data_IF_004183759842
#
_entry.id   IF_004183759842
#
_cell.length_a   1.000
_cell.length_b   1.000
_cell.length_c   1.000
_cell.angle_alpha   90.00
_cell.angle_beta   90.00
_cell.angle_gamma   90.00
#
_symmetry.space_group_name_H-M   'P 1'
#
loop_
_entity.id
_entity.type
_entity.pdbx_description
1 polymer ?
#
# COMPACT_ATOMS: atom_id res chain seq x y z
N UNK A 1 16.89 38.37 75.46
CA UNK A 1 17.70 37.42 74.51
C UNK A 1 17.95 38.26 73.18
N UNK A 2 19.26 39.28 73.30
CA UNK A 2 20.07 40.05 72.25
C UNK A 2 21.39 39.76 71.39
N UNK A 3 20.81 39.90 69.90
CA UNK A 3 21.92 40.84 69.59
C UNK A 3 23.56 39.57 69.52
N UNK A 4 23.89 39.21 67.70
CA UNK A 4 25.05 39.45 66.97
C UNK A 4 26.17 38.96 67.34
N UNK A 5 27.70 38.85 66.74
CA UNK A 5 27.39 38.48 65.37
C UNK A 5 28.72 37.65 64.67
N UNK A 6 28.57 36.80 63.54
CA UNK A 6 29.63 36.56 62.57
C UNK A 6 31.19 36.88 63.08
N UNK A 7 31.93 36.04 62.82
CA UNK A 7 33.21 36.44 62.19
C UNK A 7 33.77 35.49 61.22
N UNK A 8 34.18 36.13 59.84
CA UNK A 8 34.49 34.98 58.89
C UNK A 8 35.98 35.21 58.93
N UNK A 9 36.99 34.23 58.56
CA UNK A 9 38.57 34.43 58.23
C UNK A 9 38.54 34.59 56.63
N UNK A 10 39.85 34.87 56.03
CA UNK A 10 39.85 34.92 54.59
C UNK A 10 40.25 34.47 52.91
N UNK A 11 40.24 34.30 52.55
CA UNK A 11 40.28 34.28 50.90
C UNK A 11 41.49 33.44 50.77
N UNK A 12 41.38 32.21 49.98
CA UNK A 12 42.78 31.44 49.53
C UNK A 12 42.33 32.21 47.45
N UNK A 13 43.69 32.48 46.94
CA UNK A 13 43.30 32.79 45.75
C UNK A 13 43.28 31.17 45.27
N UNK A 14 42.12 31.40 43.99
CA UNK A 14 41.64 30.45 43.09
C UNK A 14 43.02 30.24 42.01
N UNK A 15 43.43 29.04 41.44
CA UNK A 15 44.36 28.86 40.80
C UNK A 15 43.52 28.14 39.41
N UNK A 16 42.89 28.99 38.52
CA UNK A 16 42.12 28.10 37.46
C UNK A 16 41.82 29.41 36.93
N UNK A 17 43.18 29.98 36.08
CA UNK A 17 43.13 30.60 35.24
C UNK A 17 43.51 30.72 33.84
N UNK A 18 44.39 29.43 32.89
CA UNK A 18 45.33 29.20 32.22
C UNK A 18 45.03 28.23 31.16
N UNK A 19 44.18 27.15 31.02
CA UNK A 19 43.65 26.30 30.26
C UNK A 19 42.53 26.40 29.77
N UNK A 20 41.64 27.38 29.59
CA UNK A 20 40.86 27.71 28.51
C UNK A 20 41.36 28.04 26.60
N UNK A 21 42.38 28.24 26.79
CA UNK A 21 42.49 29.03 25.78
C UNK A 21 42.97 27.69 24.22
N UNK A 22 43.04 26.18 25.08
CA UNK A 22 43.75 25.39 23.94
C UNK A 22 42.21 24.56 23.80
N UNK A 23 41.51 24.59 24.70
CA UNK A 23 40.00 23.89 24.54
C UNK A 23 39.53 24.42 23.37
N UNK A 24 38.92 25.14 23.40
CA UNK A 24 37.82 25.85 22.08
C UNK A 24 38.50 25.78 20.78
N UNK A 25 39.84 26.05 20.69
CA UNK A 25 40.38 25.66 19.35
C UNK A 25 40.02 24.58 18.44
N UNK A 26 40.25 23.31 19.27
CA UNK A 26 39.91 22.04 19.53
C UNK A 26 38.67 21.46 19.28
N UNK A 27 38.39 22.26 20.03
CA UNK A 27 36.78 21.61 19.63
C UNK A 27 36.35 22.39 18.52
N UNK A 28 36.61 23.57 18.14
CA UNK A 28 36.14 24.47 16.80
C UNK A 28 36.48 23.55 15.43
N UNK A 29 38.03 22.89 15.93
CA UNK A 29 38.43 22.25 14.54
C UNK A 29 37.93 20.93 14.51
N UNK A 30 36.98 20.28 15.89
CA UNK A 30 36.60 18.69 15.69
C UNK A 30 35.28 19.11 15.02
N UNK A 31 34.88 20.24 15.46
CA UNK A 31 33.27 20.64 14.50
C UNK A 31 33.68 20.50 13.04
N UNK A 32 34.41 21.58 12.98
CA UNK A 32 34.68 21.36 11.67
C UNK A 32 35.48 20.52 10.44
N UNK A 33 35.89 19.56 11.00
CA UNK A 33 36.36 18.15 10.88
C UNK A 33 34.71 17.43 10.30
N UNK A 34 33.87 17.26 11.22
CA UNK A 34 32.71 16.71 11.54
C UNK A 34 31.45 17.36 10.26
N UNK A 35 31.80 18.31 10.38
CA UNK A 35 30.67 19.29 9.13
C UNK A 35 31.51 19.02 8.11
N UNK A 36 32.82 19.21 7.44
CA UNK A 36 32.92 18.75 6.31
C UNK A 36 33.11 17.15 5.86
N UNK A 37 32.92 16.42 6.99
CA UNK A 37 32.57 14.66 6.76
C UNK A 37 31.04 14.72 6.30
N UNK A 38 29.88 15.07 6.94
CA UNK A 38 28.90 15.18 6.70
C UNK A 38 28.54 16.10 5.60
N UNK A 39 29.33 17.35 4.86
CA UNK A 39 28.88 17.59 3.80
C UNK A 39 30.01 16.53 2.54
N UNK A 40 30.68 15.84 2.79
CA UNK A 40 31.56 15.19 2.05
C UNK A 40 29.93 13.77 2.28
N UNK A 41 29.61 13.78 3.11
CA UNK A 41 28.63 12.58 3.20
C UNK A 41 27.38 12.50 2.45
N UNK A 42 26.81 13.71 2.40
CA UNK A 42 25.68 14.63 1.35
C UNK A 42 26.34 14.62 0.04
N UNK A 43 27.37 14.98 -0.26
CA UNK A 43 27.94 15.07 -1.66
C UNK A 43 28.07 13.79 -2.44
N UNK A 44 28.18 12.93 -1.61
CA UNK A 44 28.39 11.39 -1.83
C UNK A 44 27.37 10.72 -2.03
N UNK A 45 25.94 11.21 -1.60
CA UNK A 45 24.70 11.13 -1.53
C UNK A 45 24.35 10.76 -3.28
N UNK A 46 23.95 9.27 -3.42
CA UNK A 46 23.62 9.39 -4.76
C UNK A 46 22.13 9.07 -4.69
N UNK A 47 21.14 10.19 -4.79
CA UNK A 47 19.94 10.46 -5.03
C UNK A 47 19.01 9.23 -6.05
N UNK A 48 19.82 8.63 -6.95
CA UNK A 48 19.45 7.26 -7.85
C UNK A 48 19.11 6.36 -7.08
N UNK A 49 20.78 6.33 -6.54
CA UNK A 49 20.63 4.96 -5.95
C UNK A 49 19.63 4.40 -4.57
N UNK A 50 19.69 6.10 -3.55
CA UNK A 50 18.45 6.47 -2.34
C UNK A 50 17.12 5.57 -3.19
N UNK A 51 16.80 6.51 -4.10
CA UNK A 51 15.46 6.07 -5.46
C UNK A 51 15.46 4.82 -5.57
N UNK A 52 16.39 4.14 -6.04
CA UNK A 52 16.68 2.60 -6.53
C UNK A 52 16.05 1.98 -4.94
N UNK A 53 16.79 2.25 -4.02
CA UNK A 53 16.62 1.24 -3.01
C UNK A 53 15.12 1.57 -1.91
N UNK A 54 15.13 2.53 -2.43
CA UNK A 54 13.53 3.00 -2.12
C UNK A 54 12.39 2.35 -2.81
N UNK A 55 12.59 2.30 -4.34
CA UNK A 55 11.58 1.45 -5.19
C UNK A 55 12.12 0.16 -5.03
N UNK A 56 13.62 -0.55 -4.87
CA UNK A 56 13.57 -1.83 -4.18
C UNK A 56 12.49 -2.17 -3.38
N UNK A 57 12.94 -1.51 -1.81
CA UNK A 57 12.02 -1.82 -0.91
C UNK A 57 10.69 -1.43 -0.87
N UNK A 58 9.86 -0.46 -1.84
CA UNK A 58 8.36 -0.54 -1.93
C UNK A 58 8.16 -2.06 -3.25
N UNK A 59 9.07 -2.06 -3.91
CA UNK A 59 8.90 -3.05 -4.93
C UNK A 59 8.78 -4.87 -4.16
N UNK A 60 9.57 -4.58 -3.06
CA UNK A 60 9.38 -5.73 -1.69
C UNK A 60 8.29 -5.55 -0.98
N UNK A 61 7.59 -4.67 -0.60
CA UNK A 61 6.49 -4.33 -0.14
C UNK A 61 5.35 -4.46 -0.90
N UNK A 62 5.36 -3.78 -2.49
CA UNK A 62 4.11 -4.05 -3.02
C UNK A 62 4.06 -5.12 -4.20
N UNK A 63 5.16 -6.07 -4.40
CA UNK A 63 5.57 -7.07 -4.53
C UNK A 63 4.78 -8.66 -4.00
N UNK A 64 3.75 -8.26 -3.41
CA UNK A 64 2.64 -9.44 -3.13
C UNK A 64 2.26 -9.97 -4.23
N UNK A 65 3.04 -11.07 -4.70
CA UNK A 65 3.29 -11.54 -6.36
C UNK A 65 2.70 -11.67 -6.94
N UNK A 66 2.33 -11.29 -7.91
CA UNK A 66 1.53 -11.49 -9.35
C UNK A 66 1.89 -12.53 -9.54
N UNK A 67 1.33 -13.80 -9.48
CA UNK A 67 1.43 -15.05 -10.02
C UNK A 67 -0.20 -14.68 -10.93
N UNK A 68 0.13 -14.58 -11.87
CA UNK A 68 -1.04 -14.56 -13.03
C UNK A 68 -1.21 -16.10 -13.52
N UNK A 69 -2.12 -16.64 -12.50
CA UNK A 69 -2.40 -18.08 -13.03
C UNK A 69 -3.76 -17.62 -13.67
N UNK A 70 -4.24 -17.02 -15.06
CA UNK A 70 -4.59 -16.75 -16.31
C UNK A 70 -5.97 -18.18 -16.24
N UNK A 71 -6.67 -18.26 -15.48
CA UNK A 71 -7.94 -18.88 -15.52
C UNK A 71 -9.08 -18.82 -16.59
N UNK A 72 -8.75 -18.21 -17.41
CA UNK A 72 -9.62 -17.88 -18.41
C UNK A 72 -10.10 -18.91 -19.73
N UNK A 73 -9.78 -19.88 -19.15
CA UNK A 73 -10.06 -20.90 -20.07
C UNK A 73 -11.36 -21.67 -19.07
N UNK A 74 -12.65 -21.23 -19.42
CA UNK A 74 -13.92 -21.95 -19.64
C UNK A 74 -15.12 -20.59 -19.74
N UNK A 75 -14.91 -20.14 -20.61
CA UNK A 75 -16.57 -19.36 -21.24
C UNK A 75 -16.30 -18.35 -22.58
N UNK A 76 -16.45 -19.53 -23.25
CA UNK A 76 -16.62 -19.45 -24.86
C UNK A 76 -17.22 -20.84 -25.24
N UNK A 77 -18.29 -20.83 -24.99
CA UNK A 77 -19.61 -21.09 -25.68
C UNK A 77 -20.79 -21.19 -24.96
N UNK A 78 -21.08 -19.84 -25.11
CA UNK A 78 -23.03 -19.69 -24.83
C UNK A 78 -22.82 -18.35 -26.16
N UNK A 79 -23.20 -19.09 -27.60
CA UNK A 79 -23.66 -18.19 -28.75
C UNK A 79 -24.50 -17.46 -28.60
N UNK A 80 -24.26 -16.08 -28.70
CA UNK A 80 -25.52 -15.24 -28.52
C UNK A 80 -25.02 -14.20 -30.51
N UNK A 81 -26.25 -13.87 -31.07
CA UNK A 81 -25.98 -13.80 -32.54
C UNK A 81 -25.05 -11.85 -32.29
N UNK A 82 -24.37 -11.16 -33.08
CA UNK A 82 -23.67 -10.16 -33.22
C UNK A 82 -24.83 -9.68 -33.92
N UNK A 83 -25.44 -8.53 -33.30
CA UNK A 83 -26.31 -7.44 -34.66
C UNK A 83 -25.48 -6.87 -35.11
N UNK A 84 -25.10 -6.79 -36.13
CA UNK A 84 -24.54 -5.92 -37.02
C UNK A 84 -25.10 -4.82 -37.90
N UNK A 85 -25.09 -3.40 -37.53
CA UNK A 85 -25.71 -2.72 -38.31
C UNK A 85 -26.28 -1.39 -37.52
N UNK A 86 -25.30 -0.18 -37.43
CA UNK A 86 -26.23 0.85 -37.93
C UNK A 86 -24.98 1.37 -38.79
N UNK A 87 -24.46 1.91 -39.76
CA UNK A 87 -24.04 3.03 -40.55
C UNK A 87 -24.60 3.91 -40.89
N UNK A 88 -24.56 5.03 -40.75
CA UNK A 88 -25.23 6.54 -40.72
C UNK A 88 -24.51 6.87 -42.14
N UNK A 89 -25.70 7.28 -43.34
CA UNK A 89 -25.48 7.54 -44.43
C UNK A 89 -24.30 8.58 -44.88
N UNK A 90 -24.19 8.41 -46.09
CA UNK A 90 -23.46 9.27 -47.01
C UNK A 90 -24.51 10.38 -48.00
N UNK A 91 -24.46 11.69 -47.78
CA UNK A 91 -25.07 12.31 -49.12
C UNK A 91 -24.03 12.33 -50.61
N UNK A 92 -25.03 12.48 -51.48
CA UNK A 92 -24.39 12.08 -52.67
C UNK A 92 -24.61 13.69 -52.76
N UNK A 93 -23.84 14.04 -53.62
CA UNK A 93 -24.24 15.86 -54.07
C UNK A 93 -25.54 16.39 -54.97
N UNK A 94 -25.27 17.78 -54.90
CA UNK A 94 -25.83 18.54 -55.92
C UNK A 94 -25.80 20.21 -55.71
N UNK A 95 -24.81 20.72 -56.40
CA UNK A 95 -24.58 21.97 -56.74
C UNK A 95 -25.48 22.75 -58.13
N UNK A 96 -25.77 23.87 -58.17
CA UNK A 96 -25.79 24.86 -57.51
C UNK A 96 -26.74 25.76 -57.33
N UNK A 97 -26.74 27.10 -56.69
CA UNK A 97 -27.42 28.45 -56.86
C UNK A 97 -26.78 29.79 -55.46
N UNK A 98 -26.14 30.60 -55.75
CA UNK A 98 -25.73 31.36 -55.52
C UNK A 98 -26.87 32.78 -55.07
N UNK A 99 -27.53 32.60 -54.68
CA UNK A 99 -27.22 34.55 -54.12
C UNK A 99 -26.84 35.32 -53.61
N UNK A 100 -26.50 37.08 -54.08
CA UNK A 100 -25.26 37.11 -53.08
C UNK A 100 -25.92 37.79 -52.41
N UNK A 101 -25.38 38.00 -50.33
CA UNK A 101 -26.02 38.82 -49.82
C UNK A 101 -24.89 38.59 -48.61
N UNK A 102 -24.47 39.76 -48.09
CA UNK A 102 -23.73 40.42 -46.88
C UNK A 102 -22.86 39.37 -46.36
N UNK A 103 -21.56 39.66 -46.41
CA UNK A 103 -20.79 39.29 -45.99
C UNK A 103 -21.15 39.91 -44.72
N UNK A 104 -21.02 39.00 -43.38
CA UNK A 104 -20.82 39.63 -42.31
C UNK A 104 -19.28 40.16 -42.19
N UNK A 105 -19.16 41.16 -41.48
CA UNK A 105 -18.08 41.74 -41.53
C UNK A 105 -17.13 40.94 -40.63
N UNK A 106 -15.94 40.11 -41.70
CA UNK A 106 -14.68 39.94 -40.94
C UNK A 106 -14.16 41.33 -40.48
N UNK A 107 -14.87 41.81 -39.28
CA UNK A 107 -13.99 42.12 -38.63
C UNK A 107 -13.01 41.41 -38.11
N UNK A 108 -11.73 41.66 -38.66
CA UNK A 108 -10.43 40.94 -37.94
C UNK A 108 -10.54 40.85 -36.89
N UNK A 109 -10.80 39.79 -36.03
CA UNK A 109 -10.51 39.60 -34.83
C UNK A 109 -9.28 38.92 -35.38
N UNK A 110 -8.26 39.88 -33.97
CA UNK A 110 -6.93 40.02 -34.45
C UNK A 110 -6.12 38.45 -33.83
N UNK A 111 -5.51 37.79 -34.64
CA UNK A 111 -4.50 36.99 -34.01
C UNK A 111 -4.47 36.39 -32.17
N UNK A 112 -4.50 37.89 -31.96
CA UNK A 112 -4.54 38.05 -30.38
C UNK A 112 -5.75 37.55 -29.76
N UNK A 113 -7.17 37.81 -30.81
CA UNK A 113 -8.60 37.31 -30.14
C UNK A 113 -8.69 35.50 -30.18
N UNK A 114 -8.19 35.39 -31.33
CA UNK A 114 -7.97 33.85 -31.61
C UNK A 114 -7.37 33.38 -30.80
N UNK A 115 -6.31 33.95 -30.50
CA UNK A 115 -5.74 32.85 -29.06
C UNK A 115 -5.99 33.00 -28.21
N UNK A 116 -7.16 34.21 -27.76
CA UNK A 116 -7.80 34.34 -26.58
C UNK A 116 -9.11 33.55 -26.13
N UNK A 117 -9.51 33.24 -27.48
CA UNK A 117 -10.74 32.16 -27.51
C UNK A 117 -10.39 30.69 -27.40
N UNK A 118 -9.24 30.43 -28.17
CA UNK A 118 -8.30 29.35 -27.75
C UNK A 118 -7.75 28.87 -26.61
N UNK A 119 -7.39 29.57 -26.06
CA UNK A 119 -6.71 30.19 -24.39
C UNK A 119 -7.99 29.98 -23.76
N UNK A 120 -8.82 30.46 -23.74
CA UNK A 120 -10.58 30.00 -22.79
C UNK A 120 -10.95 28.96 -23.01
N UNK A 121 -11.07 28.21 -24.05
CA UNK A 121 -11.13 27.13 -24.58
C UNK A 121 -10.17 26.31 -23.84
N UNK A 122 -8.76 26.05 -23.75
CA UNK A 122 -8.14 25.10 -23.13
C UNK A 122 -8.35 25.77 -21.41
N UNK A 123 -8.40 26.51 -21.26
CA UNK A 123 -8.11 26.75 -19.77
C UNK A 123 -9.91 26.21 -18.62
N UNK A 124 -11.35 26.87 -20.18
CA UNK A 124 -12.10 25.89 -19.45
C UNK A 124 -11.65 24.04 -19.39
N UNK A 125 -11.27 23.58 -20.18
CA UNK A 125 -10.58 22.41 -20.52
C UNK A 125 -10.50 21.82 -19.46
N UNK A 126 -9.34 22.40 -19.07
CA UNK A 126 -8.14 22.24 -17.99
C UNK A 126 -9.42 22.51 -16.50
N UNK A 127 -9.99 23.67 -16.43
CA UNK A 127 -10.60 23.38 -15.58
C UNK A 127 -12.16 22.82 -14.86
N UNK A 128 -12.66 21.78 -15.93
CA UNK A 128 -13.35 20.71 -16.04
C UNK A 128 -12.43 19.40 -15.44
N UNK A 129 -11.60 19.70 -16.15
CA UNK A 129 -10.70 17.83 -15.67
C UNK A 129 -9.89 18.00 -14.33
N UNK A 130 -9.79 19.15 -13.64
CA UNK A 130 -9.81 19.60 -12.45
C UNK A 130 -10.71 19.22 -11.31
N UNK A 131 -11.84 20.02 -11.92
CA UNK A 131 -12.93 19.77 -11.02
C UNK A 131 -13.35 18.15 -11.18
N UNK A 132 -13.70 17.23 -12.24
CA UNK A 132 -13.44 16.04 -12.52
C UNK A 132 -12.70 15.25 -11.29
N UNK A 133 -11.10 15.77 -11.82
CA UNK A 133 -10.33 14.63 -10.80
C UNK A 133 -10.53 15.16 -9.50
N UNK A 134 -10.94 16.10 -8.76
CA UNK A 134 -11.32 16.84 -7.31
C UNK A 134 -12.83 15.51 -6.98
N UNK A 135 -13.49 15.84 -7.90
CA UNK A 135 -14.76 14.93 -7.69
C UNK A 135 -14.43 13.17 -7.55
N UNK A 136 -13.65 12.91 -7.97
CA UNK A 136 -13.31 11.63 -8.19
C UNK A 136 -12.10 10.61 -7.24
N UNK A 137 -11.73 12.05 -6.86
CA UNK A 137 -11.02 12.06 -5.40
C UNK A 137 -11.57 12.19 -3.86
N UNK A 138 -12.40 13.24 -4.21
CA UNK A 138 -13.94 12.81 -2.95
C UNK A 138 -14.33 11.66 -2.90
N UNK A 139 -14.34 11.31 -3.95
CA UNK A 139 -15.64 9.77 -3.73
C UNK A 139 -14.53 8.49 -2.94
N UNK A 140 -13.37 8.76 -3.90
CA UNK A 140 -12.51 7.45 -3.43
C UNK A 140 -12.21 7.96 -1.62
N UNK A 141 -12.05 8.88 -1.02
CA UNK A 141 -11.88 9.07 -0.14
C UNK A 141 -13.17 8.85 1.05
N UNK A 142 -13.74 9.05 0.69
CA UNK A 142 -15.43 9.26 1.54
C UNK A 142 -15.63 7.02 1.23
N UNK A 143 -15.11 6.42 0.07
CA UNK A 143 -15.44 5.02 0.07
C UNK A 143 -14.66 4.71 0.77
N UNK A 144 -13.18 5.02 1.38
CA UNK A 144 -12.31 4.24 1.55
C UNK A 144 -12.33 4.89 3.44
N UNK A 145 -12.57 5.99 3.35
CA UNK A 145 -13.26 6.26 5.09
C UNK A 145 -14.32 5.15 5.59
N UNK A 146 -15.26 5.04 4.51
CA UNK A 146 -16.47 3.68 5.35
C UNK A 146 -15.39 2.27 5.58
N UNK A 147 -14.84 1.85 4.19
CA UNK A 147 -13.97 0.91 4.60
C UNK A 147 -13.16 0.75 5.63
N UNK A 148 -12.61 1.96 6.39
CA UNK A 148 -11.73 2.35 7.28
C UNK A 148 -12.74 1.89 8.44
N UNK A 149 -13.97 2.53 8.93
CA UNK A 149 -14.55 2.96 10.02
C UNK A 149 -14.90 1.26 10.45
N UNK A 150 -15.70 0.57 9.08
CA UNK A 150 -16.22 -0.48 9.10
C UNK A 150 -14.67 -1.85 9.50
N UNK A 151 -14.14 -1.69 9.02
CA UNK A 151 -12.76 -2.36 9.33
C UNK A 151 -12.32 -2.16 11.05
N UNK A 152 -12.02 -1.31 11.16
CA UNK A 152 -12.02 -0.45 12.69
C UNK A 152 -12.78 -1.56 13.76
N UNK A 153 -14.10 -1.09 13.37
CA UNK A 153 -15.06 -1.70 14.00
C UNK A 153 -15.29 -3.21 14.59
N UNK A 154 -15.36 -4.09 13.12
CA UNK A 154 -15.09 -4.97 12.93
C UNK A 154 -13.69 -5.65 13.59
N UNK A 155 -12.91 -5.11 13.53
CA UNK A 155 -11.56 -5.98 14.27
C UNK A 155 -11.64 -5.77 15.95
N UNK A 156 -12.20 -4.42 16.58
CA UNK A 156 -12.53 -4.22 17.52
C UNK A 156 -13.28 -4.91 18.16
N UNK A 157 -14.46 -5.83 17.58
CA UNK A 157 -15.31 -6.53 18.06
C UNK A 157 -14.58 -8.15 18.23
N UNK A 158 -13.59 -8.15 17.28
CA UNK A 158 -13.10 -9.80 17.27
C UNK A 158 -12.21 -9.35 18.06
N UNK A 159 -11.35 -8.60 18.52
CA UNK A 159 -10.46 -8.48 19.56
C UNK A 159 -11.11 -9.39 20.88
N UNK A 160 -12.20 -8.59 20.79
CA UNK A 160 -13.15 -8.96 22.14
C UNK A 160 -13.67 -10.56 22.24
N UNK A 161 -14.36 -10.44 20.69
CA UNK A 161 -14.82 -12.32 20.94
C UNK A 161 -13.89 -13.13 20.85
N UNK A 162 -12.63 -13.17 20.35
CA UNK A 162 -11.73 -13.92 19.49
C UNK A 162 -12.31 -15.17 19.29
N UNK A 163 -13.26 -15.27 18.15
CA UNK A 163 -13.90 -16.40 17.32
C UNK A 163 -12.99 -17.21 16.92
N UNK A 164 -13.69 -18.72 16.57
CA UNK A 164 -12.72 -19.45 16.30
C UNK A 164 -13.11 -18.93 14.70
N UNK A 165 -12.37 -19.57 13.65
CA UNK A 165 -12.35 -19.00 12.14
C UNK A 165 -12.00 -20.53 11.95
N UNK A 166 -13.19 -21.32 11.19
CA UNK A 166 -13.13 -23.10 10.84
C UNK A 166 -12.52 -22.94 9.59
N UNK A 167 -11.60 -22.16 9.04
CA UNK A 167 -11.20 -22.05 7.53
C UNK A 167 -9.52 -22.94 7.76
N UNK A 168 -9.42 -23.68 6.63
CA UNK A 168 -8.40 -24.63 6.39
C UNK A 168 -7.35 -23.82 5.95
N UNK A 169 -6.05 -23.70 6.13
CA UNK A 169 -4.92 -23.50 5.25
C UNK A 169 -3.94 -24.49 4.89
N UNK A 170 -4.19 -24.87 3.24
CA UNK A 170 -3.43 -25.98 3.04
C UNK A 170 -1.84 -25.20 2.90
N UNK A 171 -0.48 -25.96 3.21
CA UNK A 171 0.47 -25.84 2.89
C UNK A 171 1.39 -26.84 2.15
N UNK A 172 1.35 -26.24 1.18
CA UNK A 172 2.18 -27.10 -0.15
C UNK A 172 1.40 -28.37 -0.26
N UNK A 173 2.32 -29.38 -0.83
CA UNK A 173 2.01 -30.81 -0.53
C UNK A 173 1.75 -31.31 0.74
N UNK A 174 1.84 -30.83 1.61
CA UNK A 174 1.14 -31.36 2.79
C UNK A 174 -0.15 -31.47 2.96
N UNK A 175 -0.73 -32.98 3.02
CA UNK A 175 -1.97 -33.22 3.32
C UNK A 175 -2.60 -33.30 5.10
N UNK A 176 -1.79 -32.62 5.88
CA UNK A 176 -2.26 -31.72 7.16
C UNK A 176 -2.75 -30.20 6.46
N UNK A 177 -3.81 -29.81 6.43
CA UNK A 177 -4.02 -28.56 6.71
C UNK A 177 -3.71 -27.87 8.00
N UNK A 178 -3.61 -26.59 8.06
CA UNK A 178 -3.52 -25.54 9.41
C UNK A 178 -5.25 -25.36 9.58
N UNK A 179 -5.49 -25.99 10.63
CA UNK A 179 -6.95 -25.73 10.82
C UNK A 179 -7.57 -25.25 12.66
N UNK A 180 -8.63 -25.35 13.03
CA UNK A 180 -9.17 -24.33 14.30
C UNK A 180 -7.79 -23.67 15.12
N UNK A 181 -8.01 -22.62 14.06
CA UNK A 181 -7.58 -21.40 13.99
C UNK A 181 -8.54 -20.43 15.17
N UNK A 182 -7.73 -19.78 15.73
CA UNK A 182 -8.76 -18.75 16.87
C UNK A 182 -7.76 -17.51 16.36
N UNK A 183 -9.08 -16.45 16.23
CA UNK A 183 -8.27 -15.00 16.08
C UNK A 183 -7.88 -14.78 17.68
N UNK A 184 -6.50 -14.54 17.43
CA UNK A 184 -6.37 -13.72 17.94
C UNK A 184 -6.03 -12.63 18.77
N UNK A 185 -5.33 -11.36 17.42
CA UNK A 185 -5.44 -10.21 17.66
C UNK A 185 -5.50 -9.41 15.52
N UNK A 186 -5.85 -8.44 15.89
CA UNK A 186 -5.47 -7.72 14.60
C UNK A 186 -6.29 -6.13 14.89
N UNK A 187 -5.36 -5.12 13.89
CA UNK A 187 -5.64 -4.00 13.73
C UNK A 187 -6.16 -3.65 12.77
N UNK A 188 -5.96 -1.96 12.71
CA UNK A 188 -6.70 -1.71 11.26
C UNK A 188 -6.16 -0.01 11.22
N UNK A 189 -5.54 0.71 10.40
CA UNK A 189 -4.86 2.12 9.90
C UNK A 189 -5.29 2.27 9.07
N UNK A 190 -5.20 3.25 8.68
CA UNK A 190 -4.79 3.89 7.36
C UNK A 190 -4.04 4.85 7.34
N UNK A 191 -3.39 5.47 5.96
CA UNK A 191 -2.64 6.70 5.43
C UNK A 191 -3.15 7.59 4.33
N UNK A 192 -3.25 8.75 4.95
CA UNK A 192 -3.39 10.05 4.71
C UNK A 192 -2.28 10.68 3.43
N UNK A 193 -2.49 11.00 2.57
CA UNK A 193 -1.86 12.16 1.42
C UNK A 193 -2.28 13.27 1.43
N UNK A 194 -1.00 14.10 2.00
CA UNK A 194 -1.34 16.06 2.34
C UNK A 194 -1.71 16.02 0.97
N UNK A 195 -2.76 17.10 0.94
CA UNK A 195 -2.85 16.96 -0.10
C UNK A 195 -3.54 18.99 -0.42
N UNK A 196 -3.54 19.53 -0.92
CA UNK A 196 -3.70 21.48 -0.76
C UNK A 196 -5.28 21.40 0.07
N UNK A 197 -6.08 20.44 0.01
CA UNK A 197 -7.29 20.53 0.32
C UNK A 197 -8.18 19.77 1.21
N UNK A 198 -6.78 19.21 2.34
CA UNK A 198 -7.16 18.73 3.55
C UNK A 198 -6.81 17.15 3.67
N UNK A 199 -6.37 16.64 3.07
CA UNK A 199 -5.32 15.50 2.84
C UNK A 199 -6.58 14.18 2.38
N UNK A 200 -5.94 13.43 1.75
CA UNK A 200 -7.28 11.83 1.07
C UNK A 200 -6.10 10.94 1.41
N UNK A 201 -7.37 9.76 2.21
CA UNK A 201 -6.97 8.44 2.50
C UNK A 201 -6.54 7.75 1.43
N UNK A 202 -5.25 7.46 1.09
CA UNK A 202 -4.60 7.07 0.11
C UNK A 202 -4.71 5.28 -0.19
N UNK A 203 -4.42 4.68 1.83
CA UNK A 203 -3.99 3.40 1.76
C UNK A 203 -5.20 3.13 3.13
N UNK A 204 -5.52 2.14 3.02
CA UNK A 204 -6.40 1.90 4.50
C UNK A 204 -5.29 0.08 4.96
N UNK A 205 -5.43 -0.04 6.20
CA UNK A 205 -4.69 -1.53 5.88
C UNK A 205 -5.40 -2.28 7.46
N UNK A 206 -5.68 -3.68 7.09
CA UNK A 206 -6.35 -4.45 8.16
C UNK A 206 -5.10 -6.20 8.19
N UNK A 207 -4.79 -5.77 9.31
CA UNK A 207 -3.82 -6.93 9.87
C UNK A 207 -4.56 -7.73 10.78
N UNK A 208 -4.23 -8.79 11.01
CA UNK A 208 -4.89 -9.78 11.81
C UNK A 208 -4.26 -11.15 12.07
N UNK A 209 -3.93 -11.91 13.03
CA UNK A 209 -3.34 -12.80 12.86
C UNK A 209 -4.30 -14.04 13.76
N UNK A 210 -4.36 -15.33 12.98
CA UNK A 210 -4.98 -16.50 13.87
C UNK A 210 -4.43 -17.23 14.25
N UNK A 211 -4.20 -18.15 15.03
CA UNK A 211 -3.71 -18.80 16.03
C UNK A 211 -4.37 -19.93 16.19
N UNK A 212 -3.66 -21.23 15.99
CA UNK A 212 -4.43 -22.56 16.65
C UNK A 212 -3.21 -23.22 17.48
N UNK A 213 -3.34 -24.12 18.00
CA UNK A 213 -2.49 -25.33 19.21
C UNK A 213 -1.65 -25.88 18.68
N UNK A 214 -2.00 -26.17 17.37
CA UNK A 214 -0.80 -27.06 16.24
C UNK A 214 0.41 -26.65 16.37
N UNK A 215 1.36 -27.71 15.79
CA UNK A 215 2.92 -27.49 15.39
C UNK A 215 2.70 -28.56 14.28
N UNK A 216 3.47 -27.97 12.75
CA UNK A 216 3.45 -29.16 11.81
C UNK A 216 5.07 -28.82 11.70
N UNK A 217 5.87 -29.98 11.42
CA UNK A 217 7.21 -30.67 10.96
C UNK A 217 7.18 -31.00 9.31
N UNK A 218 8.10 -29.69 8.51
CA UNK A 218 8.36 -30.25 7.63
C UNK A 218 9.53 -30.64 6.82
N UNK A 219 9.81 -31.96 6.61
CA UNK A 219 11.86 -31.98 6.57
C UNK A 219 12.01 -31.83 4.75
N UNK A 220 12.91 -31.00 4.37
CA UNK A 220 13.33 -30.55 3.36
C UNK A 220 14.77 -31.01 2.86
N UNK A 221 15.28 -31.29 1.86
CA UNK A 221 16.66 -31.78 1.42
C UNK A 221 17.67 -31.13 0.45
N UNK A 222 18.14 -30.70 0.61
CA UNK A 222 19.59 -29.43 -0.12
C UNK A 222 18.64 -28.73 -0.36
N UNK A 223 18.95 -28.15 -1.80
CA UNK A 223 18.81 -26.47 -1.87
C UNK A 223 17.30 -26.43 -2.07
N UNK A 224 15.83 -27.57 -1.99
CA UNK A 224 14.83 -27.08 -1.25
C UNK A 224 14.54 -26.64 0.17
N UNK A 225 15.31 -26.45 0.99
CA UNK A 225 15.33 -25.67 2.35
C UNK A 225 15.41 -24.29 2.36
N UNK A 226 16.22 -23.68 1.45
CA UNK A 226 16.27 -22.29 1.40
C UNK A 226 15.11 -22.04 0.58
N UNK A 227 14.68 -22.60 -0.32
CA UNK A 227 13.42 -22.25 -0.98
C UNK A 227 12.01 -22.29 0.01
N UNK A 228 12.17 -23.21 0.42
CA UNK A 228 11.24 -23.17 1.81
C UNK A 228 10.88 -22.06 2.79
N UNK A 229 12.31 -22.29 3.14
CA UNK A 229 12.65 -20.87 4.20
C UNK A 229 12.23 -19.50 3.81
N UNK A 230 12.33 -18.94 2.67
CA UNK A 230 11.97 -18.10 1.62
C UNK A 230 10.36 -18.03 1.32
N UNK A 231 9.84 -18.95 1.01
CA UNK A 231 8.37 -18.96 0.95
C UNK A 231 7.94 -18.95 2.32
N UNK A 232 7.87 -19.09 3.31
CA UNK A 232 7.66 -19.59 4.88
C UNK A 232 7.61 -18.07 5.38
N UNK A 233 8.84 -17.35 4.98
CA UNK A 233 9.04 -15.80 5.06
C UNK A 233 8.21 -14.98 4.27
N UNK A 234 8.00 -15.55 2.98
CA UNK A 234 7.00 -14.25 2.26
C UNK A 234 6.09 -14.93 2.63
N UNK A 235 5.34 -15.94 3.08
CA UNK A 235 4.17 -16.15 3.58
C UNK A 235 3.94 -15.66 5.15
N UNK A 236 5.01 -15.12 5.70
CA UNK A 236 5.03 -14.88 7.47
C UNK A 236 4.05 -15.55 8.01
N UNK A 237 4.55 -16.97 8.32
CA UNK A 237 4.53 -17.70 9.13
C UNK A 237 5.98 -17.98 9.66
N UNK A 238 5.23 -18.70 11.09
CA UNK A 238 6.73 -18.56 12.08
C UNK A 238 6.98 -19.74 12.11
N UNK A 239 8.08 -20.26 12.03
CA UNK A 239 8.69 -21.14 11.88
C UNK A 239 10.02 -21.38 12.44
N UNK A 240 10.53 -22.67 13.19
CA UNK A 240 11.97 -22.78 13.32
C UNK A 240 12.43 -23.65 12.57
N UNK A 241 13.65 -23.41 12.43
CA UNK A 241 14.48 -23.70 11.20
C UNK A 241 15.95 -25.15 11.39
N UNK A 242 15.73 -26.24 11.69
CA UNK A 242 17.03 -27.19 12.05
C UNK A 242 17.41 -27.82 10.85
N UNK A 243 18.53 -26.90 10.84
CA UNK A 243 19.47 -27.66 9.79
C UNK A 243 20.73 -28.79 9.86
N UNK A 244 20.35 -29.69 9.52
CA UNK A 244 21.32 -30.65 9.27
C UNK A 244 22.63 -30.60 7.97
N UNK A 245 23.66 -30.67 8.71
CA UNK A 245 24.64 -30.75 7.31
C UNK A 245 25.34 -32.07 7.69
N UNK A 246 26.21 -31.83 6.82
CA UNK A 246 26.84 -33.49 6.46
C UNK A 246 28.12 -33.31 7.06
N UNK A 247 29.19 -34.54 6.79
CA UNK A 247 30.59 -34.16 7.53
C UNK A 247 31.86 -33.20 6.46
N UNK A 248 30.62 -32.53 5.27
CA UNK A 248 31.81 -32.02 4.33
C UNK A 248 30.81 -30.33 4.38
N UNK A 249 30.22 -30.33 5.36
CA UNK A 249 29.51 -29.29 5.29
C UNK A 249 28.38 -28.74 4.42
N UNK A 250 27.80 -29.60 3.43
CA UNK A 250 26.87 -29.65 2.87
C UNK A 250 25.45 -29.54 3.21
N UNK A 251 25.07 -28.65 3.19
CA UNK A 251 22.89 -29.33 3.85
C UNK A 251 22.50 -30.63 3.51
N UNK A 252 22.42 -31.40 4.28
CA UNK A 252 21.76 -32.49 4.06
C UNK A 252 20.42 -32.17 4.05
N UNK A 253 19.62 -31.87 5.09
CA UNK A 253 17.96 -31.80 5.26
C UNK A 253 18.24 -31.02 6.58
N UNK A 254 16.63 -29.92 6.31
CA UNK A 254 16.38 -29.00 7.38
C UNK A 254 14.58 -29.27 7.49
N UNK A 255 14.78 -29.58 9.01
CA UNK A 255 13.66 -29.48 9.08
C UNK A 255 13.20 -28.44 10.35
N UNK A 256 11.60 -27.96 8.96
CA UNK A 256 11.28 -26.67 9.84
C UNK A 256 10.05 -27.10 10.40
N UNK A 257 9.80 -26.62 12.00
CA UNK A 257 8.89 -26.82 12.99
C UNK A 257 7.98 -25.18 12.99
N UNK A 258 6.67 -25.35 11.42
CA UNK A 258 5.92 -24.27 11.98
C UNK A 258 4.78 -24.25 13.27
N UNK A 259 4.48 -22.97 13.36
CA UNK A 259 3.58 -23.11 14.60
C UNK A 259 2.16 -23.14 13.49
N UNK A 260 1.07 -23.29 14.17
CA UNK A 260 -0.53 -22.95 13.43
C UNK A 260 -0.46 -21.83 13.95
N UNK A 261 0.36 -20.67 13.33
CA UNK A 261 0.26 -19.16 13.45
C UNK A 261 0.13 -18.62 11.93
N UNK A 262 -1.27 -18.11 11.74
CA UNK A 262 -1.29 -17.88 9.73
C UNK A 262 -1.76 -15.78 10.15
N UNK A 263 -0.71 -14.81 10.12
CA UNK A 263 -0.66 -13.57 9.68
C UNK A 263 -1.61 -13.50 8.61
N UNK A 264 -2.65 -12.54 8.70
CA UNK A 264 -3.22 -12.12 7.30
C UNK A 264 -3.45 -10.68 7.15
N UNK A 265 -2.93 -10.32 6.07
CA UNK A 265 -2.96 -8.74 5.82
C UNK A 265 -3.84 -8.20 4.66
N UNK A 266 -4.66 -7.16 4.58
CA UNK A 266 -5.51 -7.02 3.36
C UNK A 266 -5.21 -5.22 3.65
N UNK A 267 -4.69 -4.70 2.36
CA UNK A 267 -4.55 -3.25 2.23
C UNK A 267 -5.55 -2.97 1.08
N UNK A 268 -6.44 -2.13 1.48
CA UNK A 268 -6.99 -1.36 0.32
C UNK A 268 -6.46 0.07 -0.29
N UNK A 269 -6.24 0.14 -1.21
CA UNK A 269 -5.38 1.44 -2.01
C UNK A 269 -5.63 1.90 -2.98
N UNK A 270 -5.92 2.87 -2.92
CA UNK A 270 -7.10 4.14 -3.97
C UNK A 270 -5.77 4.57 -5.21
N UNK A 271 -6.04 3.45 -6.45
CA UNK A 271 -5.33 4.20 -7.66
C UNK A 271 -6.11 5.43 -7.91
N UNK A 272 -5.45 6.73 -8.19
CA UNK A 272 -6.16 7.98 -8.54
C UNK A 272 -6.26 7.84 -9.83
N UNK A 273 -5.13 7.66 -10.44
CA UNK A 273 -5.10 7.60 -11.92
C UNK A 273 -6.00 6.73 -13.09
N UNK A 274 -6.67 5.66 -12.42
CA UNK A 274 -7.53 4.84 -12.52
C UNK A 274 -8.95 5.31 -12.35
N UNK A 275 -9.11 5.61 -10.91
CA UNK A 275 -10.50 5.68 -10.07
C UNK A 275 -10.65 4.53 -9.56
N UNK A 276 -9.73 3.94 -8.91
CA UNK A 276 -10.02 2.39 -8.97
C UNK A 276 -9.75 2.26 -7.25
N UNK A 277 -10.34 1.07 -6.45
CA UNK A 277 -9.70 0.75 -4.68
C UNK A 277 -8.53 -0.86 -5.82
N UNK A 278 -7.89 -0.80 -5.78
CA UNK A 278 -6.86 -1.92 -5.17
C UNK A 278 -6.88 -2.59 -4.20
N UNK A 279 -7.77 -4.41 -3.77
CA UNK A 279 -7.47 -4.53 -2.19
C UNK A 279 -6.19 -5.67 -3.06
N UNK A 280 -5.38 -5.46 -1.89
CA UNK A 280 -4.04 -6.30 -2.22
C UNK A 280 -4.70 -7.58 -0.29
N UNK A 281 -4.38 -8.57 -1.13
CA UNK A 281 -5.15 -9.72 0.59
C UNK A 281 -3.85 -10.77 0.53
N UNK A 282 -3.31 -11.17 1.78
CA UNK A 282 -2.50 -11.85 1.75
C UNK A 282 -2.99 -13.00 2.72
N UNK A 283 -2.78 -14.14 2.63
CA UNK A 283 -3.18 -15.35 3.31
C UNK A 283 -4.85 -14.83 3.58
N UNK A 284 -5.77 -14.32 3.18
CA UNK A 284 -6.44 -14.21 3.67
C UNK A 284 -7.97 -15.13 3.59
N UNK A 285 -7.61 -16.26 1.51
CA UNK A 285 -8.77 -17.46 1.57
C UNK A 285 -7.91 -18.47 1.62
N UNK A 286 -6.66 -18.64 1.28
CA UNK A 286 -5.53 -19.70 1.05
C UNK A 286 -3.91 -18.65 1.50
N UNK A 287 -3.58 -19.97 1.95
CA UNK A 287 -2.02 -19.23 1.61
C UNK A 287 -1.29 -18.47 0.26
N UNK A 288 -0.72 -17.24 0.68
CA UNK A 288 -0.05 -16.53 -0.92
C UNK A 288 -1.05 -15.31 -0.86
N UNK A 289 -1.28 -15.03 -1.61
CA UNK A 289 -1.54 -13.56 -2.25
C UNK A 289 -2.68 -13.61 -3.51
N UNK A 290 -3.91 -12.08 -3.31
CA UNK A 290 -4.84 -12.39 -3.96
C UNK A 290 -4.64 -10.44 -3.95
N UNK A 291 -5.06 -10.21 -5.56
CA UNK A 291 -5.28 -8.76 -5.70
C UNK A 291 -6.87 -8.59 -6.33
N UNK A 292 -7.73 -8.14 -6.02
CA UNK A 292 -8.46 -7.81 -6.20
C UNK A 292 -8.87 -5.79 -6.59
N UNK A 293 -9.55 -5.58 -7.74
CA UNK A 293 -9.84 -4.17 -8.16
C UNK A 293 -11.55 -3.81 -7.93
N UNK A 294 -11.95 -2.90 -7.63
CA UNK A 294 -12.80 -2.53 -7.09
C UNK A 294 -12.79 -0.97 -7.64
N UNK A 295 -14.37 -0.67 -7.91
CA UNK A 295 -15.16 0.62 -7.97
C UNK A 295 -15.25 1.29 -7.21
N UNK A 296 -15.17 2.66 -6.93
CA UNK A 296 -15.76 2.91 -5.52
C UNK A 296 -17.13 2.86 -5.08
N UNK A 297 -18.16 2.72 -6.15
CA UNK A 297 -19.96 2.75 -6.23
C UNK A 297 -19.74 1.33 -5.76
N UNK A 298 -18.97 0.51 -5.82
CA UNK A 298 -19.38 -0.78 -5.59
C UNK A 298 -19.07 -1.17 -3.75
N UNK A 299 -18.75 -0.19 -3.52
CA UNK A 299 -18.15 -0.45 -1.74
C UNK A 299 -19.62 0.31 -1.25
N UNK A 300 -20.25 -0.55 -0.99
CA UNK A 300 -21.55 -0.45 0.09
C UNK A 300 -21.18 -1.82 1.27
N UNK A 301 -22.10 -1.01 2.37
CA UNK A 301 -22.22 -1.51 3.58
C UNK A 301 -22.48 -3.17 3.88
N UNK A 302 -23.41 -4.17 2.56
CA UNK A 302 -23.56 -5.28 1.81
C UNK A 302 -22.17 -5.54 1.36
N UNK A 303 -21.23 -5.23 0.75
CA UNK A 303 -20.41 -5.52 0.18
C UNK A 303 -18.96 -5.65 1.66
N UNK A 304 -19.02 -4.63 2.51
CA UNK A 304 -18.24 -4.75 3.89
C UNK A 304 -18.74 -5.90 4.69
N UNK A 305 -20.24 -6.32 5.07
CA UNK A 305 -20.33 -7.19 5.70
C UNK A 305 -20.02 -8.86 5.11
N UNK A 306 -20.56 -8.75 3.51
CA UNK A 306 -19.70 -10.08 3.40
C UNK A 306 -18.28 -9.77 2.85
N UNK A 307 -17.34 -8.97 3.27
CA UNK A 307 -16.08 -9.49 3.50
C UNK A 307 -15.61 -9.96 5.19
N UNK A 308 -16.68 -9.20 6.12
CA UNK A 308 -16.48 -9.62 7.41
C UNK A 308 -16.93 -10.94 7.60
N UNK A 309 -18.37 -11.73 6.48
CA UNK A 309 -18.18 -12.94 7.04
C UNK A 309 -16.78 -13.90 6.06
N UNK A 310 -16.39 -13.25 5.02
CA UNK A 310 -15.10 -13.85 4.63
C UNK A 310 -14.00 -13.87 5.13
N UNK A 311 -13.55 -12.68 6.17
CA UNK A 311 -12.74 -13.28 7.45
C UNK A 311 -12.85 -13.93 8.52
N UNK A 312 -14.14 -14.10 8.50
CA UNK A 312 -14.60 -15.73 9.32
C UNK A 312 -14.63 -16.38 9.03
N UNK A 313 -14.04 -16.68 7.82
CA UNK A 313 -13.94 -17.68 7.09
C UNK A 313 -15.88 -19.31 6.96
N UNK A 314 -16.47 -17.62 6.99
CA UNK A 314 -17.70 -17.69 6.30
C UNK A 314 -18.24 -17.80 4.82
N UNK A 315 -18.91 -18.38 4.17
CA UNK A 315 -19.58 -18.73 3.06
C UNK A 315 -20.02 -17.07 2.82
N UNK A 316 -19.41 -16.83 1.68
CA UNK A 316 -19.27 -14.86 1.62
C UNK A 316 -19.43 -14.70 0.04
N UNK A 317 -20.12 -14.32 -0.63
CA UNK A 317 -20.59 -13.00 -1.97
C UNK A 317 -19.92 -12.51 -1.99
N UNK A 318 -18.87 -12.10 -1.54
CA UNK A 318 -17.62 -11.09 -1.37
C UNK A 318 -17.37 -10.93 -3.38
N UNK A 319 -16.79 -12.12 -3.43
CA UNK A 319 -16.19 -12.19 -5.08
C UNK A 319 -17.42 -11.89 -6.30
N UNK A 320 -18.60 -12.37 -5.85
CA UNK A 320 -19.12 -12.23 -7.05
C UNK A 320 -19.87 -10.45 -6.43
N UNK A 321 -19.54 -9.92 -5.73
CA UNK A 321 -20.01 -8.22 -5.69
C UNK A 321 -18.94 -7.89 -6.39
N UNK A 322 -17.97 -7.75 -5.64
CA UNK A 322 -16.49 -7.55 -6.29
C UNK A 322 -16.53 -7.07 -8.17
N UNK A 323 -16.78 -8.35 -8.59
CA UNK A 323 -16.63 -8.17 -9.79
C UNK A 323 -17.70 -7.26 -10.93
N UNK A 324 -18.62 -6.69 -10.02
CA UNK A 324 -19.82 -5.75 -10.77
C UNK A 324 -19.61 -4.57 -11.02
#
# INVERSE_FOLDING_TARGET
>A
MSSKPNVRPPDAPDPLSSERVGSEDVEARSLDAEAAALLADIDSFDLEAARRRVEQIDARYTGIRGNKADFSVAARDLGFPEVTGLRAPEPAGADPQIPPSEVPEQRRSGLLDQLRDEVALQQRGVSMATREAERLRERLDRSLREVFDYLRDLTTQLNILKPQVGRCYYLLDSDDPIRNLSWAEGYADFRTRPTADGGCIERVSMGFTLRGAGQRSLERSGGAVERLRQMLFDLGLKFECQERRNRMRELESGLFVVADEVGVQVVWRADFDKGEIVVEARNLERLGFVTFVLRPETITPALLDEFGCLVLGRESRFRSLAAR
#
